data_IF_918689978616
#
_entry.id   IF_918689978616
#
_cell.length_a   1.000
_cell.length_b   1.000
_cell.length_c   1.000
_cell.angle_alpha   90.00
_cell.angle_beta   90.00
_cell.angle_gamma   90.00
#
_symmetry.space_group_name_H-M   'P 1'
#
loop_
_entity.id
_entity.type
_entity.pdbx_description
1 polymer ?
#
# COMPACT_ATOMS: atom_id res chain seq x y z
N UNK A 1 1.22 22.80 -2.05
CA UNK A 1 1.57 21.51 -3.07
C UNK A 1 0.66 19.64 -2.45
N UNK A 2 0.31 18.84 -3.63
CA UNK A 2 0.65 17.82 -3.24
C UNK A 2 1.17 16.69 -2.66
N UNK A 3 1.26 16.03 -1.61
CA UNK A 3 2.38 14.78 -1.50
C UNK A 3 2.49 13.66 -2.69
N UNK A 4 3.31 13.43 -3.40
CA UNK A 4 3.26 12.76 -4.29
C UNK A 4 3.73 11.20 -3.85
N UNK A 5 3.26 9.96 -4.11
CA UNK A 5 3.36 8.68 -4.34
C UNK A 5 3.41 7.82 -6.05
N UNK A 6 4.90 6.83 -6.02
CA UNK A 6 4.31 6.28 -7.61
C UNK A 6 4.15 5.41 -7.29
N UNK A 7 3.32 4.42 -7.99
CA UNK A 7 3.77 2.96 -7.86
C UNK A 7 4.17 2.57 -9.17
N UNK A 8 5.78 1.68 -9.21
CA UNK A 8 5.22 1.15 -10.27
C UNK A 8 5.08 -0.35 -11.13
N UNK A 9 4.63 -0.95 -10.26
CA UNK A 9 3.94 -2.15 -10.32
C UNK A 9 4.51 -3.26 -11.19
N UNK A 10 5.85 -3.62 -10.43
CA UNK A 10 6.78 -4.21 -10.71
C UNK A 10 8.10 -3.78 -12.22
N UNK A 11 7.58 -2.67 -12.36
CA UNK A 11 7.87 -2.07 -13.96
C UNK A 11 9.09 -2.01 -14.55
N UNK A 12 9.62 -1.96 -13.11
CA UNK A 12 11.54 -1.31 -13.50
C UNK A 12 12.28 -2.65 -13.13
N UNK A 13 13.30 -2.78 -13.95
CA UNK A 13 14.47 -3.08 -12.92
C UNK A 13 15.55 -2.71 -12.26
N UNK A 14 16.47 -2.86 -11.73
CA UNK A 14 17.28 -2.58 -10.75
C UNK A 14 18.07 -0.85 -11.32
N UNK A 15 18.66 -1.06 -12.72
CA UNK A 15 19.81 0.11 -12.89
C UNK A 15 18.27 1.02 -13.58
N UNK A 16 17.42 0.96 -14.34
CA UNK A 16 16.39 1.77 -14.22
C UNK A 16 15.74 2.51 -13.24
N UNK A 17 15.62 1.69 -12.22
CA UNK A 17 15.34 2.47 -11.15
C UNK A 17 16.13 3.48 -10.72
N UNK A 18 16.96 2.76 -10.25
CA UNK A 18 18.54 3.64 -9.80
C UNK A 18 18.42 5.36 -10.99
N UNK A 19 18.24 5.02 -12.08
CA UNK A 19 18.07 5.92 -13.34
C UNK A 19 17.42 7.48 -13.05
N UNK A 20 16.24 6.45 -12.06
CA UNK A 20 15.24 7.35 -12.20
C UNK A 20 15.09 7.95 -10.42
N UNK A 21 15.99 8.20 -10.01
CA UNK A 21 16.05 9.11 -8.37
C UNK A 21 16.45 10.14 -8.86
N UNK A 22 17.07 10.87 -9.60
CA UNK A 22 17.29 12.23 -9.52
C UNK A 22 16.06 12.96 -9.91
N UNK A 23 15.38 12.02 -10.79
CA UNK A 23 13.94 13.00 -12.07
C UNK A 23 12.57 12.74 -10.20
N UNK A 24 12.96 11.36 -10.16
CA UNK A 24 12.02 11.12 -8.74
C UNK A 24 12.21 12.51 -7.46
N UNK A 25 13.23 12.52 -6.90
CA UNK A 25 13.43 13.88 -5.76
C UNK A 25 13.01 15.07 -6.33
N UNK A 26 13.85 15.21 -7.66
CA UNK A 26 13.18 16.71 -8.66
C UNK A 26 11.49 16.55 -8.63
N UNK A 27 11.07 15.84 -8.52
CA UNK A 27 9.29 15.81 -8.08
C UNK A 27 9.13 15.78 -7.08
N UNK A 28 9.63 15.54 -5.93
CA UNK A 28 9.28 15.76 -4.63
C UNK A 28 8.09 14.57 -4.39
N UNK A 29 8.75 13.31 -4.97
CA UNK A 29 8.13 11.74 -4.60
C UNK A 29 8.53 11.43 -2.74
N UNK A 30 7.49 11.25 -2.21
CA UNK A 30 7.75 10.89 -1.07
C UNK A 30 7.92 9.15 -0.89
N UNK A 31 7.85 8.68 -2.03
CA UNK A 31 7.07 6.87 -1.37
C UNK A 31 7.29 6.79 -3.22
N UNK A 32 7.59 5.42 -3.31
CA UNK A 32 8.01 4.45 -4.86
C UNK A 32 7.47 3.51 -4.21
N UNK A 33 6.37 2.71 -4.77
CA UNK A 33 5.64 1.28 -4.72
C UNK A 33 6.16 0.37 -5.78
N UNK A 34 6.18 -0.50 -4.96
CA UNK A 34 6.95 -1.66 -5.56
C UNK A 34 7.97 -1.72 -7.01
N UNK A 35 8.63 -1.29 -7.28
CA UNK A 35 9.74 -0.73 -7.81
C UNK A 35 10.55 -1.81 -8.71
N UNK A 36 10.18 -2.88 -8.46
CA UNK A 36 10.95 -4.41 -9.08
C UNK A 36 10.14 -5.59 -9.04
N UNK A 37 10.37 -6.00 -9.84
CA UNK A 37 9.56 -7.42 -9.92
C UNK A 37 10.09 -8.08 -8.64
N UNK A 38 8.96 -8.51 -7.81
CA UNK A 38 8.93 -9.59 -6.62
C UNK A 38 9.46 -10.42 -5.87
N UNK A 39 10.16 -11.30 -7.25
CA UNK A 39 11.18 -11.87 -7.55
C UNK A 39 12.24 -11.63 -7.87
N UNK A 40 12.78 -10.49 -7.94
CA UNK A 40 13.86 -10.07 -8.54
C UNK A 40 14.60 -8.87 -7.62
N UNK A 41 13.92 -8.40 -5.95
CA UNK A 41 13.83 -7.33 -5.37
C UNK A 41 15.30 -7.48 -4.00
N UNK A 42 15.77 -9.22 -4.08
CA UNK A 42 16.90 -8.85 -3.31
C UNK A 42 17.79 -7.64 -3.14
N UNK A 43 17.98 -7.47 -4.30
CA UNK A 43 19.14 -6.50 -4.23
C UNK A 43 18.80 -5.21 -4.19
N UNK A 44 17.49 -4.67 -3.91
CA UNK A 44 17.62 -3.35 -2.90
C UNK A 44 18.08 -3.49 -1.48
N UNK A 45 18.05 -4.28 -0.55
CA UNK A 45 18.67 -4.30 0.47
C UNK A 45 19.95 -3.83 0.69
N UNK A 46 20.76 -3.19 -0.79
CA UNK A 46 21.56 -2.49 -1.07
C UNK A 46 21.56 -1.16 -1.06
N UNK A 47 20.88 -0.49 -1.43
CA UNK A 47 20.24 0.44 -1.93
C UNK A 47 20.07 1.10 -0.77
N UNK A 48 20.09 2.99 -0.52
CA UNK A 48 19.51 3.87 0.16
C UNK A 48 19.29 5.03 -0.54
N UNK A 49 17.89 5.03 -0.55
CA UNK A 49 17.04 6.08 -1.14
C UNK A 49 16.38 7.26 -0.55
N UNK A 50 16.02 8.39 -1.31
CA UNK A 50 15.76 9.75 -0.56
C UNK A 50 14.66 10.06 -0.06
N UNK A 51 13.60 8.49 -0.42
CA UNK A 51 12.26 8.14 -0.42
C UNK A 51 11.57 6.58 0.45
N UNK A 52 10.88 6.93 0.51
CA UNK A 52 10.34 5.35 1.12
C UNK A 52 10.10 4.44 0.15
N UNK A 53 10.63 3.22 0.21
CA UNK A 53 10.51 2.34 -0.81
C UNK A 53 9.46 1.13 -0.47
N UNK A 54 8.46 0.90 -0.43
CA UNK A 54 7.13 0.37 -0.21
C UNK A 54 6.70 -1.07 -1.10
N UNK A 55 6.78 -2.23 -0.20
CA UNK A 55 6.10 -3.44 -0.91
C UNK A 55 4.84 -3.76 -1.04
N UNK A 56 4.46 -4.11 -2.10
CA UNK A 56 3.40 -4.89 -2.44
C UNK A 56 3.02 -5.66 -3.26
N UNK A 57 3.21 -6.02 -4.29
CA UNK A 57 3.44 -7.71 -4.72
C UNK A 57 4.50 -8.34 -3.92
N UNK A 58 5.50 -7.80 -3.32
CA UNK A 58 6.75 -8.99 -2.42
C UNK A 58 6.06 -9.10 -1.19
N UNK A 59 4.66 -8.48 -0.80
CA UNK A 59 4.13 -8.71 0.82
C UNK A 59 2.80 -8.94 0.42
N UNK A 60 2.49 -10.51 0.82
CA UNK A 60 1.03 -10.69 0.60
C UNK A 60 0.30 -10.95 1.92
N UNK A 61 1.23 -11.50 2.96
CA UNK A 61 0.75 -11.89 4.27
C UNK A 61 1.97 -11.98 5.26
N UNK A 62 1.99 -12.84 6.65
CA UNK A 62 3.13 -12.72 7.52
C UNK A 62 3.98 -13.96 7.02
N UNK A 63 3.99 -14.66 6.08
CA UNK A 63 4.88 -15.32 5.62
C UNK A 63 5.66 -14.94 4.38
N UNK A 64 5.60 -13.81 4.08
CA UNK A 64 6.25 -12.58 3.34
C UNK A 64 7.30 -11.60 3.82
N UNK A 65 6.71 -11.73 5.26
CA UNK A 65 7.59 -10.54 5.71
C UNK A 65 9.12 -10.33 6.09
N UNK A 66 9.61 -11.84 6.06
CA UNK A 66 10.92 -12.32 6.17
C UNK A 66 11.91 -12.00 5.04
N UNK A 67 11.10 -11.89 4.00
CA UNK A 67 12.00 -11.96 2.12
C UNK A 67 11.32 -9.96 2.14
N UNK A 68 11.00 -9.28 3.42
CA UNK A 68 10.49 -7.82 3.41
C UNK A 68 11.88 -6.92 3.94
N UNK A 69 11.96 -7.28 5.07
CA UNK A 69 12.43 -6.87 6.14
C UNK A 69 13.90 -6.26 5.71
N UNK A 70 14.61 -5.51 5.68
CA UNK A 70 15.54 -4.88 5.12
C UNK A 70 15.93 -4.88 3.76
N UNK A 71 14.88 -5.00 3.22
CA UNK A 71 14.94 -4.77 1.79
C UNK A 71 13.56 -3.38 1.10
N UNK A 72 12.64 -3.30 2.10
CA UNK A 72 11.73 -2.14 2.18
C UNK A 72 11.00 -1.18 3.50
N UNK A 73 11.53 -0.17 3.22
CA UNK A 73 10.92 1.24 4.58
C UNK A 73 9.32 0.62 4.83
N UNK A 74 8.48 -0.16 4.13
CA UNK A 74 7.01 0.10 4.27
C UNK A 74 6.82 -1.00 3.21
N UNK A 75 5.29 -1.37 4.07
CA UNK A 75 4.42 -2.48 3.00
C UNK A 75 3.32 -1.96 3.26
N UNK A 76 2.30 -2.39 1.54
CA UNK A 76 0.99 -2.07 1.15
C UNK A 76 0.01 -2.97 1.93
N UNK A 77 -0.36 -3.21 2.59
CA UNK A 77 -1.41 -4.08 3.66
C UNK A 77 -2.72 -3.67 2.29
N UNK A 78 -3.25 -5.29 1.58
CA UNK A 78 -4.22 -4.97 0.96
C UNK A 78 -5.04 -6.33 1.56
N UNK A 79 -6.71 -6.12 1.77
CA UNK A 79 -7.12 -7.30 2.00
C UNK A 79 -7.29 -8.25 1.00
N UNK A 80 -7.64 -8.11 -0.27
CA UNK A 80 -7.30 -9.34 -1.04
C UNK A 80 -6.20 -10.18 -1.42
N UNK A 81 -4.74 -9.39 -0.29
CA UNK A 81 -3.58 -10.28 -0.78
C UNK A 81 -3.50 -10.98 0.51
N UNK A 82 -4.22 -10.37 2.24
CA UNK A 82 -3.88 -11.11 3.14
C UNK A 82 -4.95 -12.28 3.01
N UNK A 83 -5.59 -12.16 2.17
CA UNK A 83 -7.08 -12.97 2.33
C UNK A 83 -7.70 -13.04 3.44
N UNK A 84 -7.83 -11.64 3.93
CA UNK A 84 -9.33 -11.12 4.83
C UNK A 84 -8.42 -9.88 5.74
N UNK A 85 -9.41 -9.97 6.78
CA UNK A 85 -8.96 -8.90 7.75
C UNK A 85 -8.11 -9.41 9.19
N UNK A 86 -8.57 -10.91 9.51
CA UNK A 86 -7.69 -11.27 10.47
C UNK A 86 -6.58 -11.11 10.13
N UNK A 87 -5.71 -11.49 9.18
CA UNK A 87 -4.06 -11.85 8.59
C UNK A 87 -4.07 -10.49 8.42
N UNK A 88 -4.78 -9.54 7.88
CA UNK A 88 -3.92 -8.10 7.54
C UNK A 88 -4.27 -7.02 9.34
N UNK A 89 -4.82 -7.56 10.43
CA UNK A 89 -4.63 -7.18 12.00
C UNK A 89 -3.03 -7.99 12.24
N UNK A 90 -2.85 -9.40 12.02
CA UNK A 90 -1.66 -9.76 12.79
C UNK A 90 -0.51 -8.88 12.02
N UNK A 91 -0.54 -9.29 10.42
CA UNK A 91 0.33 -8.48 9.36
C UNK A 91 0.99 -7.34 9.79
N UNK A 92 -0.16 -6.18 10.26
CA UNK A 92 0.00 -4.89 10.13
C UNK A 92 0.92 -5.05 12.01
N UNK A 93 0.67 -5.84 12.95
CA UNK A 93 1.65 -5.90 13.99
C UNK A 93 2.50 -6.07 13.80
N UNK A 94 2.94 -6.83 13.23
CA UNK A 94 4.33 -7.40 12.98
C UNK A 94 5.29 -6.72 12.28
N UNK A 95 4.95 -5.99 11.09
CA UNK A 95 5.59 -5.44 10.61
C UNK A 95 5.63 -4.01 11.13
N UNK A 96 4.86 -3.47 12.04
CA UNK A 96 5.22 -2.12 13.00
C UNK A 96 6.28 -2.86 13.95
N UNK A 97 6.02 -4.02 14.34
CA UNK A 97 7.40 -4.48 15.50
C UNK A 97 8.69 -4.82 14.66
N UNK A 98 8.80 -5.14 13.32
CA UNK A 98 10.10 -4.97 12.16
C UNK A 98 10.68 -3.65 11.96
N UNK A 99 9.89 -2.71 12.88
CA UNK A 99 10.50 -1.06 12.09
C UNK A 99 9.75 -0.90 10.74
N UNK A 100 8.89 -1.55 10.27
CA UNK A 100 7.78 -1.14 8.51
C UNK A 100 7.11 -0.01 8.94
N UNK A 101 6.94 1.28 7.88
CA UNK A 101 5.73 2.01 7.95
C UNK A 101 4.82 0.61 7.16
N UNK A 102 3.43 1.42 7.41
CA UNK A 102 1.84 0.74 7.45
C UNK A 102 1.70 1.64 6.00
N UNK A 103 1.39 1.26 4.96
CA UNK A 103 0.49 1.46 3.76
C UNK A 103 -0.78 1.10 3.84
N UNK A 104 -2.41 1.38 3.57
CA UNK A 104 -2.94 0.31 3.49
C UNK A 104 -3.45 0.99 2.12
N UNK A 105 -3.99 -0.55 1.52
CA UNK A 105 -4.37 -0.36 -0.47
C UNK A 105 -5.48 -1.04 -0.84
N UNK A 106 -5.67 -0.98 -1.83
CA UNK A 106 -6.96 -2.04 -2.58
C UNK A 106 -6.98 -1.95 -3.86
N UNK A 107 -7.25 -2.86 -4.45
CA UNK A 107 -7.82 -3.33 -5.46
C UNK A 107 -9.04 -2.12 -5.59
N UNK A 108 -9.04 -2.04 -7.12
CA UNK A 108 -10.26 -1.94 -8.10
C UNK A 108 -11.47 -2.22 -7.44
N UNK A 109 -12.12 -2.06 -6.48
CA UNK A 109 -13.04 -3.10 -5.40
C UNK A 109 -13.96 -1.51 -5.01
N UNK A 110 -15.63 -2.50 -4.58
CA UNK A 110 -15.99 -2.11 -3.71
C UNK A 110 -16.25 -1.70 -2.75
N UNK A 111 -17.50 -0.52 -2.15
CA UNK A 111 -17.46 -0.28 -0.54
C UNK A 111 -17.63 -1.38 0.41
N UNK A 112 -18.10 -2.87 -0.21
CA UNK A 112 -18.06 -3.15 0.70
C UNK A 112 -16.50 -4.48 0.92
N UNK A 113 -15.53 -4.33 -0.23
CA UNK A 113 -14.22 -4.82 0.23
C UNK A 113 -13.87 -3.45 1.31
N UNK A 114 -13.56 -2.70 1.05
CA UNK A 114 -13.10 -0.96 1.32
C UNK A 114 -13.34 -1.31 2.90
N UNK A 115 -14.61 -1.13 3.33
CA UNK A 115 -15.04 -1.22 4.79
C UNK A 115 -14.16 -1.77 5.86
N UNK A 116 -13.92 -2.85 6.05
CA UNK A 116 -13.23 -3.65 6.35
C UNK A 116 -11.81 -3.00 6.59
N UNK A 117 -11.33 -2.43 4.90
CA UNK A 117 -9.89 -2.26 5.11
C UNK A 117 -10.03 -0.48 6.00
N UNK A 118 -10.68 0.33 6.34
CA UNK A 118 -10.66 1.45 6.76
C UNK A 118 -10.39 0.95 7.92
N UNK A 119 -10.57 -0.33 9.27
CA UNK A 119 -9.76 -0.52 10.72
C UNK A 119 -8.70 -0.72 10.06
N UNK A 120 -8.08 -1.47 9.64
CA UNK A 120 -6.55 -1.55 9.49
C UNK A 120 -5.62 -0.58 8.84
N UNK A 121 -6.50 1.07 8.22
CA UNK A 121 -6.24 2.20 7.77
C UNK A 121 -6.23 3.25 8.97
N UNK A 122 -6.80 2.68 10.21
CA UNK A 122 -6.58 3.70 11.36
C UNK A 122 -5.03 3.64 11.56
N UNK A 123 -4.40 4.75 11.58
CA UNK A 123 -3.34 5.04 11.68
C UNK A 123 -2.05 4.42 11.19
N UNK A 124 -2.36 3.99 9.90
CA UNK A 124 -1.38 3.29 8.75
C UNK A 124 -0.59 5.13 8.05
N UNK A 125 0.01 5.13 7.95
CA UNK A 125 0.94 6.09 7.35
C UNK A 125 0.53 6.95 6.11
N UNK A 126 0.32 5.48 5.02
CA UNK A 126 -0.04 6.19 3.89
C UNK A 126 -1.66 5.75 3.78
N UNK A 127 -3.16 6.13 2.63
CA UNK A 127 -4.01 5.05 2.51
C UNK A 127 -4.30 5.59 1.53
N UNK A 128 -4.48 3.70 0.24
CA UNK A 128 -5.05 3.70 -0.99
C UNK A 128 -6.05 3.46 -1.06
N UNK A 129 -7.58 4.19 -0.54
CA UNK A 129 -8.51 3.13 -0.23
C UNK A 129 -9.72 3.35 -1.30
N UNK A 130 -9.13 3.82 -2.64
CA UNK A 130 -9.95 4.30 -3.82
C UNK A 130 -10.59 3.87 -4.98
N UNK A 131 -10.81 2.25 -4.21
CA UNK A 131 -10.67 1.68 -6.00
C UNK A 131 -13.10 1.66 -5.76
N UNK A 132 -13.31 2.31 -5.32
CA UNK A 132 -15.19 2.71 -5.13
C UNK A 132 -15.26 3.51 -6.32
N UNK A 133 -14.29 4.57 -6.19
CA UNK A 133 -14.46 5.45 -6.77
C UNK A 133 -13.91 5.27 -8.49
N UNK A 134 -13.58 3.99 -8.85
CA UNK A 134 -13.44 4.09 -10.75
C UNK A 134 -14.73 2.78 -10.58
N UNK A 135 -15.58 2.70 -9.79
CA UNK A 135 -16.53 1.83 -10.23
C UNK A 135 -18.17 3.02 -10.92
N UNK A 136 -18.53 2.56 -12.05
CA UNK A 136 -19.77 3.03 -12.68
C UNK A 136 -21.06 2.80 -11.79
N UNK A 137 -21.12 1.97 -10.93
CA UNK A 137 -21.99 1.60 -10.05
C UNK A 137 -21.31 1.05 -8.95
N UNK A 138 -21.45 1.24 -7.59
CA UNK A 138 -21.02 0.70 -6.06
C UNK A 138 -22.52 0.50 -5.55
N UNK A 139 -22.41 -0.34 -4.17
CA UNK A 139 -23.47 -0.88 -3.61
C UNK A 139 -24.47 0.22 -2.69
N UNK A 140 -25.50 0.54 -2.67
CA UNK A 140 -26.28 1.94 -2.00
C UNK A 140 -25.64 2.00 -0.85
N UNK A 141 -25.86 2.56 0.07
CA UNK A 141 -24.93 3.03 1.42
C UNK A 141 -23.58 2.53 1.50
N UNK A 142 -22.73 3.16 0.46
CA UNK A 142 -21.45 2.52 0.51
C UNK A 142 -20.92 3.65 1.06
N UNK A 143 -18.99 3.47 0.46
CA UNK A 143 -18.56 4.47 1.48
C UNK A 143 -18.90 6.15 0.94
N UNK A 144 -18.68 7.23 1.58
CA UNK A 144 -19.00 8.40 0.85
C UNK A 144 -17.71 8.91 0.76
N UNK A 145 -17.44 9.56 -0.07
CA UNK A 145 -16.21 10.38 -0.39
C UNK A 145 -16.30 11.77 -0.71
N UNK A 146 -15.96 12.69 0.02
CA UNK A 146 -15.56 14.17 -0.03
C UNK A 146 -14.55 14.76 -0.36
N UNK A 147 -14.19 15.02 -1.40
CA UNK A 147 -12.66 15.59 -1.64
C UNK A 147 -11.57 14.27 -1.12
N UNK A 148 -10.44 14.83 -0.19
CA UNK A 148 -9.30 13.84 -0.55
C UNK A 148 -10.17 13.15 1.52
N UNK A 149 -10.91 13.64 1.86
CA UNK A 149 -12.01 12.52 2.97
C UNK A 149 -12.66 11.55 2.52
N UNK A 150 -12.73 10.63 3.13
CA UNK A 150 -13.38 8.96 3.05
C UNK A 150 -13.90 9.00 4.31
N UNK A 151 -15.15 8.60 4.35
CA UNK A 151 -15.87 8.36 5.77
C UNK A 151 -15.72 7.09 6.10
N UNK A 152 -16.28 6.98 7.15
CA UNK A 152 -16.03 5.67 8.11
C UNK A 152 -17.05 4.79 7.40
N UNK A 153 -17.06 3.42 7.20
CA UNK A 153 -18.00 2.33 6.92
C UNK A 153 -19.13 2.99 7.99
N UNK A 154 -20.58 3.07 7.75
CA UNK A 154 -21.95 2.83 8.07
C UNK A 154 -21.88 1.50 8.23
N UNK A 155 -23.14 1.77 9.88
CA UNK A 155 -23.42 0.47 10.21
C UNK A 155 -23.72 -0.85 9.23
N UNK A 156 -25.37 -0.02 8.61
CA UNK A 156 -25.24 -0.75 7.46
C UNK A 156 -25.10 -1.37 5.97
N UNK A 157 -23.15 -1.28 5.83
CA UNK A 157 -22.85 -1.27 5.15
C UNK A 157 -21.75 -2.72 5.79
N UNK A 158 -21.11 -2.26 6.70
CA UNK A 158 -20.43 -3.63 7.80
C UNK A 158 -20.33 -3.63 9.00
N UNK A 159 -21.35 -4.01 9.91
CA UNK A 159 -22.04 -4.16 10.97
C UNK A 159 -23.32 -4.05 11.57
#
# INVERSE_FOLDING_TARGET
>A
GARLIVDANEGWSLPEFESLIDDLVACNVSMVEQPLPARSDETLVAGVYPFHVCADESCHDRNSLSSVIGRYDMINIKLDKTGGLTEAVELKAEAREAGLEIMVGCMVSGSLAIAPACYIAQDADLVDLDGPLFLARDIGDGIEFHESHMSLPKRALWG
#
